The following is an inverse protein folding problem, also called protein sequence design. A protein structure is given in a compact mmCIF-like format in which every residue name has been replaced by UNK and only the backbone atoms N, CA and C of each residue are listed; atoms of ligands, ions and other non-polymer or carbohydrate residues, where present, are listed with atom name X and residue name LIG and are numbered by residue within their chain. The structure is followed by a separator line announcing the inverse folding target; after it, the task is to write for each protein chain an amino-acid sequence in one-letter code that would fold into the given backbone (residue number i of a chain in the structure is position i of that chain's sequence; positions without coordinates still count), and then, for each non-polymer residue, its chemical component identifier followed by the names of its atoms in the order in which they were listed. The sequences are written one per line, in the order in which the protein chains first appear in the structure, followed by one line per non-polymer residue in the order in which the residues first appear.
data_IF_392985222057
#
_entry.id   IF_392985222057
#
_cell.length_a   1.000
_cell.length_b   1.000
_cell.length_c   1.000
_cell.angle_alpha   90.00
_cell.angle_beta   90.00
_cell.angle_gamma   90.00
#
_symmetry.space_group_name_H-M   'P 1'
#
loop_
_entity.id
_entity.type
_entity.pdbx_description
1 polymer ?
#
# COMPACT_ATOMS: atom_id res chain seq x y z
N UNK A 1 -36.63 -6.49 -24.29
CA UNK A 1 -36.39 -7.20 -22.63
C UNK A 1 -37.55 -6.56 -22.01
N UNK A 2 -37.84 -7.46 -21.12
CA UNK A 2 -38.81 -6.95 -20.42
C UNK A 2 -38.97 -5.92 -19.53
N UNK A 3 -39.76 -5.61 -18.46
CA UNK A 3 -38.72 -4.25 -17.36
C UNK A 3 -38.58 -5.42 -16.34
N UNK A 4 -38.95 -6.69 -16.00
CA UNK A 4 -38.62 -7.30 -15.01
C UNK A 4 -37.17 -8.01 -15.45
N UNK A 5 -36.67 -8.13 -16.42
CA UNK A 5 -34.96 -8.62 -16.76
C UNK A 5 -34.37 -7.33 -16.77
N UNK A 6 -34.39 -6.24 -17.13
CA UNK A 6 -34.22 -4.88 -16.90
C UNK A 6 -33.44 -4.42 -15.74
N UNK A 7 -34.89 -4.96 -14.54
CA UNK A 7 -35.08 -4.41 -13.30
C UNK A 7 -33.87 -5.65 -12.49
N UNK A 8 -34.06 -6.75 -12.98
CA UNK A 8 -33.01 -7.50 -12.65
C UNK A 8 -31.77 -7.57 -12.75
N UNK A 9 -31.55 -7.51 -14.08
CA UNK A 9 -29.83 -7.39 -14.18
C UNK A 9 -29.09 -6.11 -13.45
N UNK A 10 -30.56 -4.82 -13.61
CA UNK A 10 -29.61 -3.53 -12.90
C UNK A 10 -29.50 -3.84 -11.41
N UNK A 11 -30.07 -4.37 -10.77
CA UNK A 11 -29.99 -4.55 -9.13
C UNK A 11 -28.85 -5.29 -9.17
N UNK A 12 -28.80 -6.90 -9.64
CA UNK A 12 -27.69 -7.35 -9.41
C UNK A 12 -26.01 -6.75 -10.09
N UNK A 13 -26.32 -5.96 -11.17
CA UNK A 13 -25.28 -5.18 -11.65
C UNK A 13 -24.25 -4.10 -10.92
N UNK A 14 -25.78 -3.57 -9.78
CA UNK A 14 -25.21 -2.35 -8.78
C UNK A 14 -24.94 -3.20 -7.19
N UNK A 15 -25.03 -4.68 -7.15
CA UNK A 15 -24.52 -5.04 -6.10
C UNK A 15 -23.33 -5.52 -6.30
N UNK A 16 -22.90 -6.07 -7.19
CA UNK A 16 -21.77 -6.47 -8.37
C UNK A 16 -20.58 -5.56 -8.36
N UNK A 17 -20.94 -4.31 -8.73
CA UNK A 17 -20.10 -3.17 -8.50
C UNK A 17 -20.02 -2.71 -7.65
N UNK A 18 -20.51 -2.46 -6.83
CA UNK A 18 -20.48 -2.04 -5.22
C UNK A 18 -19.07 -3.29 -4.49
N UNK A 19 -19.50 -4.25 -4.53
CA UNK A 19 -18.30 -5.32 -3.87
C UNK A 19 -17.46 -5.23 -4.87
N UNK A 20 -17.33 -5.16 -6.08
CA UNK A 20 -15.63 -5.14 -6.87
C UNK A 20 -15.13 -3.67 -6.33
N UNK A 21 -16.26 -2.19 -5.89
CA UNK A 21 -15.20 -1.28 -5.20
C UNK A 21 -14.82 -1.88 -4.11
N UNK A 22 -15.66 -2.28 -2.89
CA UNK A 22 -15.35 -2.76 -1.86
C UNK A 22 -13.85 -3.65 -1.74
N UNK A 23 -14.21 -4.71 -2.63
CA UNK A 23 -12.95 -5.33 -2.73
C UNK A 23 -11.68 -5.12 -3.07
N UNK A 24 -11.60 -4.16 -4.55
CA UNK A 24 -10.73 -3.14 -4.49
C UNK A 24 -10.18 -2.28 -3.62
N UNK A 25 -11.12 -1.81 -2.66
CA UNK A 25 -10.37 -0.64 -1.77
C UNK A 25 -9.62 -1.37 -0.64
N UNK A 26 -10.06 -2.88 -0.29
CA UNK A 26 -9.60 -3.71 0.88
C UNK A 26 -8.05 -4.29 0.36
N UNK A 27 -8.11 -4.46 -1.23
CA UNK A 27 -7.02 -5.05 -1.75
C UNK A 27 -5.75 -3.88 -1.55
N UNK A 28 -6.13 -2.56 -2.22
CA UNK A 28 -5.21 -1.46 -1.89
C UNK A 28 -5.17 -1.06 -0.20
N UNK A 29 -6.02 -1.33 0.31
CA UNK A 29 -5.19 -1.07 1.30
C UNK A 29 -4.46 -2.01 2.04
N UNK A 30 -4.40 -3.73 1.80
CA UNK A 30 -3.37 -4.33 2.19
C UNK A 30 -2.15 -4.02 1.39
N UNK A 31 -1.78 -3.62 -0.09
CA UNK A 31 -0.64 -3.22 -0.76
C UNK A 31 -0.12 -1.59 -0.31
N UNK A 32 -0.94 -0.71 0.47
CA UNK A 32 -0.80 0.09 1.62
C UNK A 32 -0.09 -0.41 2.53
N UNK A 33 -0.50 -1.39 3.68
CA UNK A 33 0.26 -1.98 4.60
C UNK A 33 1.67 -2.53 4.54
N UNK A 34 1.16 -3.18 3.33
CA UNK A 34 3.12 -3.74 2.88
C UNK A 34 3.41 -2.66 2.13
N UNK A 35 3.83 -1.76 2.39
CA UNK A 35 4.50 -0.36 2.21
C UNK A 35 4.69 -0.15 0.52
N UNK A 36 3.60 -0.90 0.00
CA UNK A 36 3.46 -0.41 -1.68
C UNK A 36 4.53 -1.21 -2.21
N UNK A 37 5.18 -2.38 -1.98
CA UNK A 37 6.06 -3.37 -2.13
C UNK A 37 5.38 -4.28 -2.86
N UNK A 38 5.05 -4.59 -4.27
CA UNK A 38 4.77 -5.52 -5.18
C UNK A 38 4.81 -6.93 -4.29
N UNK A 39 6.51 -7.43 -3.96
CA UNK A 39 6.86 -8.96 -3.82
C UNK A 39 6.14 -9.04 -2.48
N UNK A 40 6.62 -7.71 -1.34
CA UNK A 40 5.35 -8.42 -0.28
C UNK A 40 4.11 -8.55 -0.14
N UNK A 41 3.12 -7.67 -1.03
CA UNK A 41 1.83 -7.98 -1.05
C UNK A 41 1.62 -9.54 -2.25
N UNK A 42 2.78 -9.71 -3.45
CA UNK A 42 2.49 -11.16 -3.46
C UNK A 42 2.63 -12.21 -2.57
N UNK A 43 3.23 -12.33 -1.41
CA UNK A 43 3.76 -13.04 -0.79
C UNK A 43 2.83 -12.93 0.40
N UNK A 44 2.27 -11.77 0.87
CA UNK A 44 0.49 -11.75 1.93
C UNK A 44 -0.44 -12.62 1.16
N UNK A 45 -0.56 -12.42 -0.38
CA UNK A 45 -1.51 -12.74 -1.31
C UNK A 45 -1.76 -14.31 -1.23
N UNK A 46 -0.23 -14.97 -1.50
CA UNK A 46 -0.01 -16.69 -1.60
C UNK A 46 -0.99 -17.05 0.07
N UNK A 47 -0.10 -16.11 0.80
CA UNK A 47 -0.83 -16.76 2.57
C UNK A 47 -2.15 -16.37 2.63
N UNK A 48 -3.11 -15.97 2.37
CA UNK A 48 -4.33 -15.34 2.51
C UNK A 48 -5.13 -15.92 1.12
N UNK A 49 -4.81 -16.83 0.75
CA UNK A 49 -5.75 -17.41 -1.04
C UNK A 49 -6.84 -17.67 -0.51
N UNK A 50 -7.05 -18.34 0.47
CA UNK A 50 -8.28 -19.26 1.10
C UNK A 50 -8.98 -18.26 1.81
N UNK A 51 -8.49 -17.23 2.55
CA UNK A 51 -9.54 -16.20 3.38
C UNK A 51 -9.81 -15.24 3.22
N UNK A 52 -8.81 -14.38 2.19
CA UNK A 52 -9.04 -13.43 1.41
C UNK A 52 -9.31 -12.76 0.25
N UNK A 53 -8.44 -13.94 -0.89
CA UNK A 53 -8.33 -13.76 -2.57
C UNK A 53 -9.84 -14.49 -2.56
N UNK A 54 -9.85 -15.51 -2.71
CA UNK A 54 -10.52 -16.91 -3.08
C UNK A 54 -12.14 -17.30 -2.39
N UNK A 55 -12.84 -16.08 -1.86
CA UNK A 55 -13.88 -16.57 -1.16
C UNK A 55 -15.30 -17.56 -1.74
N UNK A 56 -15.57 -18.18 -1.03
CA UNK A 56 -16.75 -19.19 -1.24
C UNK A 56 -17.99 -18.25 -2.49
N UNK A 57 -18.16 -17.44 -2.27
CA UNK A 57 -18.61 -16.54 -3.06
C UNK A 57 -18.22 -16.27 -4.29
N UNK A 58 -17.29 -16.62 -4.62
CA UNK A 58 -16.76 -16.56 -6.24
C UNK A 58 -17.04 -18.02 -6.88
N UNK A 59 -17.12 -18.88 -5.60
CA UNK A 59 -17.75 -20.39 -6.39
C UNK A 59 -18.96 -20.38 -6.74
N UNK A 60 -19.67 -20.16 -5.64
CA UNK A 60 -21.20 -19.59 -5.55
C UNK A 60 -21.12 -18.89 -7.15
N UNK A 61 -20.70 -17.92 -7.62
CA UNK A 61 -21.00 -16.92 -8.39
C UNK A 61 -20.63 -17.86 -9.40
N UNK A 62 -19.54 -18.45 -9.41
CA UNK A 62 -19.14 -19.35 -10.73
C UNK A 62 -20.61 -20.64 -11.36
N UNK A 63 -21.07 -21.06 -9.59
CA UNK A 63 -21.69 -22.46 -9.99
C UNK A 63 -23.25 -21.78 -10.61
N UNK A 64 -23.76 -20.85 -10.35
CA UNK A 64 -24.54 -20.04 -10.49
C UNK A 64 -24.57 -19.47 -11.88
N UNK A 65 -23.38 -19.48 -12.79
CA UNK A 65 -23.25 -18.64 -14.13
C UNK A 65 -23.04 -19.75 -14.65
N UNK A 66 -22.58 -21.14 -14.94
CA UNK A 66 -22.59 -22.32 -15.27
C UNK A 66 -24.02 -23.38 -15.07
N UNK A 67 -24.81 -22.96 -14.46
CA UNK A 67 -25.71 -23.82 -14.30
C UNK A 67 -27.11 -22.39 -14.66
N UNK A 68 -26.97 -20.75 -14.75
CA UNK A 68 -27.57 -19.95 -16.24
C UNK A 68 -27.46 -20.67 -17.22
N UNK A 69 -26.23 -20.90 -17.73
CA UNK A 69 -25.75 -21.31 -19.28
C UNK A 69 -26.15 -22.57 -19.80
N UNK A 70 -26.38 -23.63 -18.65
CA UNK A 70 -26.73 -24.95 -19.11
C UNK A 70 -28.22 -25.09 -19.10
N UNK A 71 -29.06 -24.37 -18.07
CA UNK A 71 -30.23 -23.64 -17.92
C UNK A 71 -31.04 -22.96 -19.45
N UNK A 72 -30.39 -22.25 -20.05
CA UNK A 72 -30.49 -21.69 -21.31
C UNK A 72 -30.22 -22.21 -22.81
N UNK A 73 -29.51 -22.95 -22.19
CA UNK A 73 -28.91 -23.72 -23.81
C UNK A 73 -30.00 -25.09 -23.78
N UNK A 74 -30.11 -25.78 -22.85
CA UNK A 74 -31.08 -26.75 -22.41
C UNK A 74 -32.88 -25.92 -22.72
N UNK A 75 -33.04 -25.50 -22.14
CA UNK A 75 -34.38 -24.64 -22.50
C UNK A 75 -34.93 -23.98 -23.93
N UNK A 76 -33.58 -23.40 -24.43
CA UNK A 76 -33.86 -22.16 -25.52
C UNK A 76 -34.87 -21.26 -24.62
N UNK A 77 -34.70 -20.81 -24.13
CA UNK A 77 -35.31 -19.59 -23.14
C UNK A 77 -35.21 -18.46 -23.54
N UNK A 78 -35.68 -17.61 -24.48
CA UNK A 78 -36.12 -16.58 -25.10
C UNK A 78 -36.57 -15.26 -24.45
N UNK A 79 -37.28 -15.96 -23.23
CA UNK A 79 -38.74 -15.31 -22.71
C UNK A 79 -37.25 -14.43 -21.58
N UNK A 80 -36.61 -14.37 -21.20
CA UNK A 80 -35.60 -14.00 -20.47
C UNK A 80 -36.15 -14.66 -18.75
N UNK A 81 -36.34 -15.82 -18.40
CA UNK A 81 -37.04 -16.26 -17.21
C UNK A 81 -35.52 -16.98 -16.13
N UNK A 82 -34.68 -16.94 -17.22
CA UNK A 82 -33.03 -17.69 -16.92
C UNK A 82 -32.28 -16.68 -16.15
N UNK A 83 -32.97 -15.22 -16.82
CA UNK A 83 -31.96 -14.12 -16.67
C UNK A 83 -32.39 -13.40 -15.46
N UNK A 84 -33.70 -13.57 -15.18
CA UNK A 84 -34.49 -13.13 -14.01
C UNK A 84 -34.28 -13.85 -12.64
N UNK A 85 -33.87 -15.27 -12.71
CA UNK A 85 -33.16 -16.09 -11.73
C UNK A 85 -31.78 -15.98 -11.49
N UNK A 86 -30.97 -15.94 -12.34
CA UNK A 86 -29.99 -15.57 -12.19
C UNK A 86 -29.50 -14.33 -11.18
N UNK A 87 -30.17 -12.97 -11.73
CA UNK A 87 -30.08 -11.78 -11.45
C UNK A 87 -30.47 -11.52 -9.88
N UNK A 88 -31.48 -12.56 -9.50
CA UNK A 88 -32.17 -12.16 -8.03
C UNK A 88 -30.91 -13.02 -7.43
N UNK A 89 -31.01 -14.33 -7.48
CA UNK A 89 -29.82 -15.23 -6.99
C UNK A 89 -28.60 -14.81 -6.73
N UNK A 90 -27.78 -13.99 -7.69
CA UNK A 90 -26.83 -13.08 -8.13
C UNK A 90 -27.20 -12.24 -6.79
N UNK A 91 -28.02 -11.35 -7.12
CA UNK A 91 -28.17 -10.48 -5.64
C UNK A 91 -28.08 -11.11 -4.45
N UNK A 92 -28.47 -12.32 -3.84
CA UNK A 92 -28.45 -12.62 -3.03
C UNK A 92 -27.07 -12.79 -2.39
N UNK A 93 -26.33 -14.15 -3.35
CA UNK A 93 -24.96 -14.47 -3.02
C UNK A 93 -24.00 -13.35 -3.52
N UNK A 94 -24.37 -11.92 -3.61
CA UNK A 94 -23.34 -10.86 -3.39
C UNK A 94 -23.84 -9.90 -2.28
N UNK A 95 -24.95 -9.83 -1.89
CA UNK A 95 -25.59 -8.52 -0.84
C UNK A 95 -24.71 -8.78 0.26
N UNK A 96 -24.27 -10.20 0.94
CA UNK A 96 -23.49 -9.96 1.96
C UNK A 96 -21.69 -9.64 1.86
N UNK A 97 -21.60 -8.08 2.07
CA UNK A 97 -20.14 -7.88 2.38
C UNK A 97 -19.76 -7.43 3.44
N UNK A 98 -20.96 -7.96 4.58
CA UNK A 98 -20.52 -7.77 5.82
C UNK A 98 -18.72 -7.76 6.34
N UNK A 99 -18.36 -8.86 5.49
CA UNK A 99 -17.17 -9.04 5.87
C UNK A 99 -16.05 -8.15 5.22
N UNK A 100 -16.38 -7.24 4.78
CA UNK A 100 -14.98 -6.27 4.10
C UNK A 100 -15.36 -4.98 5.31
N UNK A 101 -15.79 -5.69 6.64
CA UNK A 101 -15.90 -4.70 7.97
C UNK A 101 -14.24 -4.30 8.03
N UNK A 102 -13.74 -3.48 8.31
CA UNK A 102 -12.12 -2.77 9.15
C UNK A 102 -12.29 -3.45 10.35
N UNK A 103 -11.53 -4.34 10.14
CA UNK A 103 -10.84 -5.05 11.63
C UNK A 103 -9.84 -3.94 11.66
N UNK A 104 -10.00 -3.47 13.35
CA UNK A 104 -8.94 -2.34 13.86
C UNK A 104 -7.70 -2.38 13.06
N UNK A 105 -7.06 -2.14 12.05
CA UNK A 105 -6.11 -1.90 11.70
C UNK A 105 -5.55 -0.89 11.76
N UNK A 106 -3.97 -0.93 12.20
CA UNK A 106 -3.34 0.19 12.89
C UNK A 106 -3.23 1.31 12.02
N UNK A 107 -3.60 1.24 10.95
CA UNK A 107 -3.82 2.94 10.42
C UNK A 107 -4.75 2.61 9.75
N UNK A 108 -5.80 4.09 9.32
CA UNK A 108 -6.87 3.57 8.42
C UNK A 108 -6.58 4.08 7.47
N UNK A 109 -7.47 3.92 6.51
CA UNK A 109 -7.26 4.15 4.48
C UNK A 109 -6.81 5.91 4.83
N UNK A 110 -5.82 6.06 4.19
CA UNK A 110 -6.05 7.92 3.84
C UNK A 110 -5.80 7.64 2.26
N UNK A 111 -6.68 8.71 2.02
CA UNK A 111 -7.06 8.81 0.28
C UNK A 111 -5.56 9.86 -0.21
N UNK A 112 -4.70 9.24 -0.28
CA UNK A 112 -3.34 10.05 -0.33
C UNK A 112 -3.45 10.43 -2.46
N UNK A 113 -2.61 11.32 -2.68
CA UNK A 113 -2.67 11.31 -4.45
C UNK A 113 -2.32 10.04 -5.10
N UNK A 114 -1.31 9.08 -3.87
CA UNK A 114 -0.52 7.97 -4.75
C UNK A 114 -1.45 7.09 -5.14
N UNK A 115 -2.34 7.01 -3.74
CA UNK A 115 -3.88 5.87 -3.94
C UNK A 115 -4.82 6.74 -4.49
N UNK A 116 -5.25 7.42 -5.10
CA UNK A 116 -6.38 7.85 -5.82
C UNK A 116 -6.04 7.65 -6.81
N UNK A 117 -4.10 7.59 -7.49
CA UNK A 117 -3.86 7.30 -9.22
C UNK A 117 -3.86 5.58 -9.14
N UNK A 118 -3.11 4.72 -8.07
CA UNK A 118 -3.61 3.25 -7.81
C UNK A 118 -4.96 2.64 -7.94
N UNK A 119 -5.90 3.84 -7.66
CA UNK A 119 -7.21 3.13 -7.47
C UNK A 119 -8.31 3.45 -8.81
N UNK A 120 -7.67 4.81 -9.64
CA UNK A 120 -7.68 5.01 -10.69
C UNK A 120 -7.35 4.00 -11.34
N UNK A 121 -6.39 3.66 -11.92
CA UNK A 121 -5.55 2.70 -12.85
C UNK A 121 -6.42 1.24 -12.25
N UNK A 122 -6.04 0.55 -11.46
CA UNK A 122 -7.14 -0.40 -10.84
C UNK A 122 -9.04 -0.49 -11.40
N UNK A 123 -9.55 0.52 -11.09
CA UNK A 123 -10.70 0.47 -11.46
C UNK A 123 -10.79 1.25 -13.04
N UNK A 124 -9.97 1.53 -13.69
CA UNK A 124 -9.92 1.49 -15.27
C UNK A 124 -10.00 0.33 -15.75
N UNK A 125 -9.10 -0.86 -15.41
CA UNK A 125 -8.92 -2.01 -15.75
C UNK A 125 -10.20 -3.05 -15.53
N UNK A 126 -10.61 -2.48 -14.12
CA UNK A 126 -12.37 -3.40 -13.52
C UNK A 126 -13.42 -2.79 -14.86
N UNK A 127 -13.02 -1.71 -14.98
CA UNK A 127 -14.11 -1.24 -15.91
C UNK A 127 -13.84 -1.65 -17.70
N UNK A 128 -12.69 -1.99 -18.08
CA UNK A 128 -12.46 -2.57 -19.60
C UNK A 128 -13.48 -3.91 -19.45
N UNK A 129 -12.80 -4.53 -18.25
CA UNK A 129 -13.62 -5.94 -17.85
C UNK A 129 -15.05 -5.93 -18.06
N UNK A 130 -15.51 -5.37 -17.40
CA UNK A 130 -17.23 -4.84 -17.44
C UNK A 130 -17.72 -4.76 -19.17
N UNK A 131 -16.97 -3.65 -19.68
CA UNK A 131 -17.40 -2.95 -20.71
C UNK A 131 -16.82 -4.36 -21.60
N UNK A 132 -16.29 -4.89 -21.91
CA UNK A 132 -16.02 -6.02 -23.11
C UNK A 132 -17.06 -6.44 -22.47
N UNK A 133 -17.50 -7.41 -21.33
CA UNK A 133 -18.63 -8.08 -21.01
C UNK A 133 -20.09 -7.77 -21.58
N UNK A 134 -19.91 -6.29 -21.46
CA UNK A 134 -21.38 -5.84 -21.86
C UNK A 134 -21.40 -5.75 -23.26
N UNK A 135 -19.95 -5.69 -24.19
CA UNK A 135 -20.01 -5.42 -25.66
C UNK A 135 -20.19 -6.76 -26.06
N UNK A 136 -20.04 -7.81 -25.67
CA UNK A 136 -20.32 -9.25 -25.59
C UNK A 136 -21.64 -9.52 -25.77
N UNK A 137 -22.06 -9.14 -24.64
CA UNK A 137 -23.76 -9.23 -24.44
C UNK A 137 -24.64 -8.63 -25.58
N UNK A 138 -24.12 -6.77 -26.24
CA UNK A 138 -24.87 -6.22 -27.03
C UNK A 138 -24.72 -6.60 -28.58
N UNK A 139 -23.32 -7.51 -28.44
CA UNK A 139 -23.34 -8.51 -29.65
C UNK A 139 -23.71 -9.86 -30.11
N UNK A 140 -24.19 -10.33 -28.91
CA UNK A 140 -24.50 -11.90 -28.70
C UNK A 140 -25.44 -12.30 -29.27
N UNK A 141 -25.68 -13.22 -30.19
CA UNK A 141 -27.17 -13.74 -30.67
C UNK A 141 -27.20 -15.66 -29.40
N UNK A 142 -28.41 -15.70 -29.19
CA UNK A 142 -28.78 -17.18 -28.32
C UNK A 142 -29.17 -16.75 -27.45
N UNK A 143 -29.39 -17.70 -26.21
CA UNK A 143 -30.18 -17.87 -25.50
C UNK A 143 -29.72 -17.30 -24.43
N UNK A 144 -28.46 -17.06 -24.28
CA UNK A 144 -28.01 -15.57 -23.29
C UNK A 144 -26.65 -15.25 -23.19
N UNK A 145 -26.87 -13.94 -23.83
CA UNK A 145 -25.52 -13.29 -24.48
C UNK A 145 -25.23 -12.00 -23.06
N UNK A 146 -26.30 -12.31 -22.01
CA UNK A 146 -26.11 -11.30 -20.58
C UNK A 146 -25.38 -12.48 -19.81
N UNK A 147 -25.31 -13.54 -20.05
CA UNK A 147 -24.17 -14.55 -19.31
C UNK A 147 -22.76 -13.76 -19.41
N UNK A 148 -22.28 -13.59 -20.57
CA UNK A 148 -21.30 -12.93 -20.47
C UNK A 148 -20.58 -11.52 -19.77
N UNK A 149 -22.06 -10.61 -19.72
CA UNK A 149 -21.78 -9.61 -19.03
C UNK A 149 -21.49 -9.88 -17.30
N UNK A 150 -22.17 -10.60 -16.71
CA UNK A 150 -22.15 -11.14 -15.12
C UNK A 150 -20.98 -12.29 -15.60
N UNK A 151 -20.03 -12.70 -16.09
CA UNK A 151 -18.98 -13.25 -16.46
C UNK A 151 -18.00 -12.36 -15.76
N UNK A 152 -18.17 -11.38 -16.69
CA UNK A 152 -17.00 -10.05 -16.53
C UNK A 152 -17.04 -9.58 -15.47
N UNK A 153 -18.37 -9.54 -14.72
CA UNK A 153 -18.22 -8.63 -13.18
C UNK A 153 -17.98 -9.70 -12.34
N UNK A 154 -18.05 -11.01 -12.77
CA UNK A 154 -17.38 -12.02 -11.55
C UNK A 154 -15.82 -11.72 -11.33
N UNK A 155 -15.71 -12.19 -12.44
CA UNK A 155 -13.68 -12.02 -13.39
C UNK A 155 -13.12 -10.52 -12.45
N UNK A 156 -13.92 -9.55 -13.31
CA UNK A 156 -13.55 -8.15 -12.09
C UNK A 156 -13.42 -8.36 -10.65
N UNK A 157 -14.32 -8.96 -10.01
CA UNK A 157 -14.35 -8.62 -8.65
C UNK A 157 -13.14 -10.04 -8.27
N UNK A 158 -13.16 -11.50 -9.11
CA UNK A 158 -11.88 -12.55 -8.99
C UNK A 158 -10.46 -11.52 -8.74
N UNK A 159 -10.21 -11.21 -9.91
CA UNK A 159 -9.25 -10.87 -10.16
C UNK A 159 -8.73 -9.23 -9.72
N UNK A 160 -9.78 -8.44 -8.84
CA UNK A 160 -9.09 -6.97 -7.81
C UNK A 160 -7.51 -7.06 -7.49
N UNK A 161 -7.39 -8.35 -6.62
CA UNK A 161 -5.91 -8.10 -6.26
C UNK A 161 -5.18 -8.18 -7.39
N UNK A 162 -5.43 -8.63 -8.47
CA UNK A 162 -4.15 -8.86 -9.76
C UNK A 162 -4.61 -7.88 -9.71
N UNK A 163 -5.27 -6.96 -10.35
CA UNK A 163 -5.78 -5.74 -10.86
C UNK A 163 -4.50 -4.29 -10.25
N UNK A 164 -5.03 -4.50 -8.94
CA UNK A 164 -4.19 -3.91 -7.45
C UNK A 164 -2.64 -4.02 -7.84
N UNK A 165 -2.52 -4.64 -8.13
CA UNK A 165 -0.66 -4.97 -8.48
C UNK A 165 -0.37 -4.86 -9.71
N UNK A 166 -1.15 -5.09 -11.01
CA UNK A 166 -0.98 -4.43 -12.41
C UNK A 166 -0.75 -2.75 -12.03
N UNK A 167 -1.93 -2.22 -11.19
CA UNK A 167 -1.62 -1.09 -11.17
C UNK A 167 -0.46 -0.21 -10.14
N UNK A 168 -0.43 -1.25 -9.69
CA UNK A 168 1.22 -0.81 -8.44
C UNK A 168 2.11 -0.57 -9.91
N UNK A 169 2.35 -1.50 -10.76
CA UNK A 169 3.39 -1.02 -11.85
C UNK A 169 3.17 -0.52 -12.75
N UNK A 170 2.40 -0.21 -13.79
CA UNK A 170 1.88 1.32 -14.36
C UNK A 170 1.80 2.17 -13.58
N UNK A 171 1.59 2.39 -12.48
CA UNK A 171 1.95 3.87 -11.61
C UNK A 171 3.47 4.05 -11.29
N UNK A 172 3.80 3.13 -11.15
CA UNK A 172 5.56 3.07 -10.63
C UNK A 172 6.29 4.51 -11.21
N UNK A 173 5.79 4.20 -12.75
CA UNK A 173 6.98 5.28 -13.66
C UNK A 173 6.76 6.61 -12.34
N UNK A 174 5.74 6.96 -12.72
CA UNK A 174 4.96 8.26 -12.12
C UNK A 174 5.86 8.17 -10.80
N UNK A 175 5.10 7.65 -9.93
CA UNK A 175 5.28 7.51 -8.05
C UNK A 175 7.49 7.61 -8.42
N UNK A 176 7.78 7.03 -8.65
CA UNK A 176 9.18 7.40 -9.01
C UNK A 176 9.86 8.27 -9.25
N UNK A 177 9.11 9.08 -10.11
CA UNK A 177 9.41 10.69 -10.61
C UNK A 177 9.31 11.44 -9.57
N UNK A 178 8.24 11.14 -8.97
CA UNK A 178 7.61 11.80 -7.91
C UNK A 178 8.51 11.94 -6.52
N UNK A 179 9.12 10.61 -5.86
CA UNK A 179 9.65 10.31 -4.96
C UNK A 179 11.58 11.18 -4.94
N UNK A 180 11.62 10.61 -6.49
CA UNK A 180 13.21 11.34 -6.95
C UNK A 180 12.98 12.54 -7.20
N UNK A 181 11.82 13.30 -7.17
CA UNK A 181 12.09 14.68 -6.93
C UNK A 181 11.98 15.21 -5.96
N UNK A 182 11.07 14.94 -5.02
CA UNK A 182 11.46 15.16 -3.55
C UNK A 182 12.84 15.10 -2.71
N UNK A 183 13.54 13.75 -2.86
CA UNK A 183 14.64 13.43 -2.67
C UNK A 183 15.79 14.08 -3.12
N UNK A 184 15.72 15.18 -4.19
CA UNK A 184 16.68 15.64 -5.25
C UNK A 184 16.34 17.10 -4.38
N UNK A 185 15.38 17.17 -4.41
CA UNK A 185 14.99 19.22 -3.52
C UNK A 185 15.44 18.76 -2.12
N UNK A 186 15.35 18.01 -1.47
CA UNK A 186 15.89 17.29 0.29
C UNK A 186 17.30 18.02 -0.33
N UNK A 187 18.08 16.73 -1.08
CA UNK A 187 19.39 17.12 -0.84
C UNK A 187 19.93 18.30 -1.27
N UNK A 188 19.24 18.93 -2.51
CA UNK A 188 19.76 20.51 -2.89
C UNK A 188 19.45 21.32 -1.46
N UNK A 189 18.44 21.34 -0.78
CA UNK A 189 18.19 21.89 0.56
C UNK A 189 19.57 21.97 1.84
N UNK A 190 19.75 20.88 1.87
CA UNK A 190 20.38 20.32 2.79
C UNK A 190 22.16 20.79 2.09
N UNK A 191 22.54 20.55 1.21
CA UNK A 191 23.61 20.94 0.79
C UNK A 191 23.91 22.58 0.71
N UNK A 192 22.87 23.15 0.33
CA UNK A 192 22.77 24.93 0.63
C UNK A 192 22.73 25.11 1.90
N UNK A 193 22.75 24.02 2.94
CA UNK A 193 23.14 24.93 4.58
C UNK A 193 24.52 23.94 5.30
N UNK A 194 25.48 24.67 4.95
CA UNK A 194 27.20 24.04 5.16
C UNK A 194 26.97 24.61 6.67
N UNK A 195 25.95 25.36 7.36
CA UNK A 195 25.95 25.62 8.32
C UNK A 195 25.02 25.00 9.65
N UNK A 196 24.17 23.93 9.05
CA UNK A 196 23.66 23.08 10.01
C UNK A 196 24.38 21.50 10.46
N UNK A 197 23.93 21.65 11.30
CA UNK A 197 24.68 19.69 12.30
C UNK A 197 23.23 19.02 11.81
N UNK A 198 23.41 17.50 10.93
CA UNK A 198 22.88 16.75 11.17
C UNK A 198 23.23 15.83 12.20
N UNK A 199 22.08 15.46 12.83
CA UNK A 199 21.86 14.57 14.25
C UNK A 199 21.12 13.29 13.34
N UNK A 200 21.25 12.05 13.25
CA UNK A 200 20.73 10.76 12.71
C UNK A 200 20.75 10.10 13.59
N UNK A 201 19.71 9.59 14.28
CA UNK A 201 19.33 8.68 15.29
C UNK A 201 18.34 7.40 14.91
N UNK A 202 19.04 6.60 15.29
CA UNK A 202 18.55 4.82 14.48
C UNK A 202 18.82 4.26 16.11
N UNK A 203 17.79 2.72 16.01
CA UNK A 203 17.58 2.11 17.20
C UNK A 203 16.43 1.26 17.10
N UNK A 204 16.68 -0.09 17.89
CA UNK A 204 15.09 -0.64 17.93
C UNK A 204 14.07 0.15 18.89
N UNK A 205 14.83 0.65 19.85
CA UNK A 205 13.59 1.44 21.23
C UNK A 205 14.70 2.68 20.93
N UNK A 206 13.62 3.47 21.90
CA UNK A 206 13.98 4.78 22.12
C UNK A 206 14.66 5.79 21.29
N UNK A 207 14.21 5.34 19.95
CA UNK A 207 14.90 6.37 18.69
C UNK A 207 13.99 7.83 19.18
N UNK A 208 12.93 7.49 19.39
CA UNK A 208 11.60 8.71 19.37
C UNK A 208 11.55 9.47 20.59
N UNK A 209 11.97 9.23 21.92
CA UNK A 209 12.14 9.37 22.83
C UNK A 209 13.60 10.22 23.24
N UNK A 210 14.57 9.71 22.34
CA UNK A 210 15.68 10.23 21.91
C UNK A 210 16.01 11.77 21.49
N UNK A 211 15.74 11.42 20.27
CA UNK A 211 15.27 12.58 19.19
C UNK A 211 14.55 13.37 19.87
N UNK A 212 13.55 13.74 20.90
CA UNK A 212 12.58 14.56 21.77
C UNK A 212 13.55 15.52 22.30
N UNK A 213 14.32 14.29 23.44
CA UNK A 213 15.44 14.70 24.27
C UNK A 213 16.28 15.60 23.33
N UNK A 214 16.76 15.47 22.90
CA UNK A 214 18.22 16.00 21.80
C UNK A 214 17.46 17.24 21.61
N UNK A 215 16.55 17.32 20.78
CA UNK A 215 15.91 18.52 20.46
C UNK A 215 15.34 19.49 21.50
N UNK A 216 14.83 18.98 22.54
CA UNK A 216 14.37 19.92 23.73
C UNK A 216 15.68 20.54 24.53
N UNK A 217 16.87 19.87 24.69
CA UNK A 217 18.29 19.99 25.28
C UNK A 217 19.03 21.43 24.00
N UNK A 218 18.89 21.35 22.81
CA UNK A 218 19.39 22.07 22.23
C UNK A 218 18.82 23.06 21.64
N UNK A 219 17.17 22.90 21.56
CA UNK A 219 16.31 24.04 21.74
C UNK A 219 16.77 25.10 22.71
N UNK A 220 17.46 25.07 23.93
CA UNK A 220 17.78 25.94 24.83
C UNK A 220 18.80 26.71 24.42
N UNK A 221 19.33 26.63 23.61
CA UNK A 221 20.25 27.98 23.44
C UNK A 221 20.44 28.00 21.20
N UNK A 222 19.90 26.98 20.07
CA UNK A 222 19.89 26.82 18.87
C UNK A 222 18.06 26.86 18.63
N UNK A 223 18.05 27.16 17.37
CA UNK A 223 16.97 26.99 16.66
C UNK A 223 16.69 25.17 16.06
N UNK A 224 16.18 24.19 15.91
CA UNK A 224 16.69 23.17 15.59
C UNK A 224 14.96 22.85 15.10
N UNK A 225 15.20 21.81 14.19
CA UNK A 225 14.15 21.43 13.14
C UNK A 225 14.31 20.00 13.86
N UNK A 226 13.15 19.07 14.12
CA UNK A 226 13.20 17.42 14.13
C UNK A 226 12.41 16.89 14.03
N UNK A 227 12.17 16.08 12.94
CA UNK A 227 11.43 15.19 12.72
C UNK A 227 10.41 14.98 13.44
N UNK A 228 9.07 14.91 13.23
CA UNK A 228 7.66 14.76 14.26
C UNK A 228 7.44 13.79 14.34
N UNK A 229 6.43 13.08 15.18
CA UNK A 229 6.46 11.54 15.51
C UNK A 229 7.78 10.80 14.98
N UNK A 230 6.88 9.90 14.91
CA UNK A 230 7.51 8.76 13.62
C UNK A 230 7.90 8.83 12.16
N UNK A 231 8.29 10.04 11.58
CA UNK A 231 8.90 10.52 10.36
C UNK A 231 9.83 9.80 9.92
N UNK A 232 10.24 8.49 10.32
CA UNK A 232 11.44 7.98 9.92
C UNK A 232 11.82 7.11 8.58
N UNK A 233 10.64 7.62 7.62
CA UNK A 233 11.45 6.50 6.33
C UNK A 233 12.10 8.02 5.20
N UNK A 234 12.36 7.72 4.17
CA UNK A 234 12.85 8.41 3.30
C UNK A 234 12.09 9.53 2.82
N UNK A 235 10.96 9.31 2.53
CA UNK A 235 9.94 10.50 2.05
C UNK A 235 9.19 11.25 3.19
N UNK A 236 9.25 10.55 4.82
CA UNK A 236 9.15 11.45 5.72
C UNK A 236 9.80 12.72 5.99
N UNK A 237 11.53 11.99 5.91
CA UNK A 237 12.23 12.89 6.47
C UNK A 237 12.48 14.09 4.85
N UNK A 238 12.15 13.42 3.61
CA UNK A 238 12.34 15.05 2.39
C UNK A 238 11.20 15.37 2.67
N UNK A 239 9.93 15.18 2.72
CA UNK A 239 9.01 16.20 3.44
C UNK A 239 9.36 16.97 4.47
N UNK A 240 9.53 16.80 5.77
CA UNK A 240 10.08 17.66 7.08
C UNK A 240 11.17 19.18 6.45
N UNK A 241 11.96 18.00 5.49
CA UNK A 241 13.07 19.12 4.86
C UNK A 241 12.21 19.99 3.92
N UNK A 242 12.00 19.72 3.12
CA UNK A 242 11.64 20.36 2.23
C UNK A 242 10.23 21.29 2.65
N UNK A 243 9.28 21.19 3.60
CA UNK A 243 8.26 22.23 3.99
C UNK A 243 9.06 22.53 5.24
N UNK A 244 9.53 22.39 5.91
CA UNK A 244 9.76 23.06 7.54
C UNK A 244 11.40 23.39 7.51
N UNK A 245 12.39 23.33 6.62
CA UNK A 245 13.76 23.41 7.09
C UNK A 245 14.08 24.87 6.49
N UNK A 246 14.12 25.97 7.37
CA UNK A 246 14.27 27.31 7.50
C UNK A 246 15.60 27.54 7.27
N UNK A 247 16.11 28.59 7.47
CA UNK A 247 17.28 29.36 7.72
C UNK A 247 18.24 29.60 8.82
N UNK A 248 16.76 29.75 9.63
CA UNK A 248 17.76 29.82 11.16
C UNK A 248 18.15 28.63 12.14
N UNK A 249 17.52 27.69 11.57
CA UNK A 249 17.52 26.34 12.25
C UNK A 249 19.16 25.72 12.05
N UNK A 250 19.80 25.78 13.26
CA UNK A 250 21.48 25.13 13.27
C UNK A 250 21.33 23.71 13.73
N UNK A 251 20.30 22.97 13.68
CA UNK A 251 20.26 21.40 14.06
C UNK A 251 19.77 20.71 13.10
N UNK A 252 19.32 20.18 12.72
CA UNK A 252 18.71 18.75 12.16
C UNK A 252 18.41 17.37 12.49
N UNK A 253 17.35 17.57 13.44
CA UNK A 253 17.72 16.44 14.44
C UNK A 253 16.03 15.00 13.76
N UNK A 254 17.21 13.55 12.58
CA UNK A 254 16.34 12.62 12.41
C UNK A 254 16.27 11.54 12.95
N UNK A 255 15.24 10.89 13.26
CA UNK A 255 15.29 9.67 13.38
C UNK A 255 15.07 8.81 12.26
N UNK A 256 15.81 7.73 12.11
CA UNK A 256 16.22 6.85 10.51
C UNK A 256 15.29 5.55 11.00
N UNK A 257 14.42 5.14 10.65
CA UNK A 257 13.82 3.39 10.71
C UNK A 257 14.47 2.71 9.37
N UNK A 258 14.80 1.75 10.02
CA UNK A 258 15.16 0.06 9.17
C UNK A 258 13.69 -0.14 9.68
N UNK A 259 13.61 -1.15 8.13
CA UNK A 259 12.68 -2.15 7.78
C UNK A 259 13.59 -3.39 6.71
N UNK A 260 14.38 -3.07 5.73
CA UNK A 260 15.26 -3.88 5.09
C UNK A 260 16.51 -3.40 4.78
N UNK A 261 17.32 -4.31 4.22
CA UNK A 261 18.55 -4.07 4.19
C UNK A 261 19.03 -2.74 3.29
N UNK A 262 19.71 -2.14 3.91
CA UNK A 262 19.82 -0.94 2.59
C UNK A 262 19.24 0.37 2.93
N UNK A 263 18.21 0.20 4.10
CA UNK A 263 17.40 1.62 4.20
C UNK A 263 18.52 2.21 4.76
N UNK A 264 19.56 2.28 6.10
CA UNK A 264 19.85 3.34 6.28
C UNK A 264 20.21 3.78 5.47
N UNK A 265 21.26 2.87 4.01
CA UNK A 265 22.01 3.68 2.93
C UNK A 265 21.03 5.03 2.45
N UNK A 266 19.96 4.56 2.19
CA UNK A 266 19.03 5.50 1.30
C UNK A 266 18.32 6.69 2.22
N UNK A 267 18.54 6.52 3.28
CA UNK A 267 18.27 7.88 4.16
C UNK A 267 19.23 8.68 4.52
N UNK A 268 20.72 8.43 4.38
CA UNK A 268 21.89 8.78 4.41
C UNK A 268 21.96 9.48 3.39
N UNK A 269 21.69 8.95 2.07
CA UNK A 269 21.75 9.61 0.95
C UNK A 269 21.12 10.94 0.41
N UNK A 270 19.80 11.15 1.43
CA UNK A 270 19.30 12.20 1.51
C UNK A 270 19.80 12.90 1.92
N UNK A 271 20.01 12.99 3.80
CA UNK A 271 20.55 13.09 4.88
C UNK A 271 21.44 12.68 5.77
N UNK A 272 22.98 12.98 4.93
CA UNK A 272 24.61 12.55 5.73
C UNK A 272 24.38 13.17 7.07
N UNK A 273 24.62 12.22 8.08
CA UNK A 273 24.70 12.68 9.49
C UNK A 273 26.30 13.23 10.23
N UNK A 274 26.05 14.77 11.00
CA UNK A 274 27.27 14.91 11.42
C UNK A 274 27.75 13.98 12.58
N UNK A 275 26.56 13.85 13.12
CA UNK A 275 26.76 13.52 14.57
C UNK A 275 25.40 11.78 14.17
N UNK A 276 25.44 10.75 14.67
CA UNK A 276 24.83 9.53 14.44
C UNK A 276 24.90 8.53 16.30
N UNK A 277 23.94 8.58 16.42
CA UNK A 277 23.50 8.02 17.90
C UNK A 277 22.86 6.50 17.46
N UNK A 278 23.34 5.97 17.89
CA UNK A 278 22.67 4.19 17.98
C UNK A 278 22.11 3.90 19.41
N UNK A 279 20.59 3.72 19.62
CA UNK A 279 20.23 3.39 20.98
C UNK A 279 19.99 2.04 21.37
N UNK A 280 19.96 1.07 20.50
CA UNK A 280 19.87 0.04 21.01
C UNK A 280 19.36 -1.04 19.50
N UNK A 281 19.90 -2.41 19.78
CA UNK A 281 19.31 -3.62 18.80
C UNK A 281 18.90 -4.57 19.68
N UNK A 282 17.38 -4.42 19.23
CA UNK A 282 16.78 -6.02 19.39
C UNK A 282 16.11 -6.51 18.23
N UNK A 283 15.03 -7.37 18.69
CA UNK A 283 14.22 -7.86 17.80
C UNK A 283 12.80 -7.54 17.07
N UNK A 284 13.38 -6.88 16.14
CA UNK A 284 12.30 -5.98 15.40
C UNK A 284 12.59 -6.32 13.72
N UNK A 285 11.38 -6.37 13.30
CA UNK A 285 11.48 -6.25 11.61
C UNK A 285 12.20 -7.45 10.94
N UNK A 286 12.27 -8.83 12.10
CA UNK A 286 13.04 -10.01 11.60
C UNK A 286 12.25 -10.68 10.48
N UNK A 287 11.08 -10.65 9.89
CA UNK A 287 10.58 -11.18 8.63
C UNK A 287 11.26 -10.53 7.68
N UNK A 288 11.73 -9.29 7.41
CA UNK A 288 12.39 -8.77 6.74
C UNK A 288 13.76 -8.84 6.61
N UNK A 289 14.31 -9.02 8.04
CA UNK A 289 15.90 -8.54 7.94
C UNK A 289 16.53 -9.95 7.98
N UNK A 290 15.64 -11.08 7.90
CA UNK A 290 15.96 -12.52 9.11
C UNK A 290 16.63 -13.04 9.71
N UNK A 291 17.74 -12.06 10.60
CA UNK A 291 18.20 -11.83 11.72
C UNK A 291 18.29 -11.06 12.60
N UNK A 292 18.55 -11.13 13.71
CA UNK A 292 19.07 -9.71 14.74
C UNK A 292 20.63 -9.26 14.00
N UNK A 293 21.56 -9.96 13.76
CA UNK A 293 23.08 -9.54 13.24
C UNK A 293 22.55 -8.80 12.19
N UNK A 294 21.74 -9.77 11.17
CA UNK A 294 21.26 -8.17 10.04
C UNK A 294 20.76 -6.92 10.97
N UNK A 295 20.19 -6.94 11.72
CA UNK A 295 19.39 -6.13 12.04
C UNK A 295 20.73 -4.87 12.80
N UNK A 296 21.57 -5.43 13.51
CA UNK A 296 23.05 -5.07 13.91
C UNK A 296 23.52 -4.61 13.06
N UNK A 297 23.56 -4.99 11.58
CA UNK A 297 24.49 -4.82 10.77
C UNK A 297 24.12 -3.84 10.05
N UNK A 298 22.86 -3.81 9.49
CA UNK A 298 22.13 -2.40 8.97
C UNK A 298 22.16 -1.28 9.82
N UNK A 299 22.10 -1.33 11.17
CA UNK A 299 21.83 0.02 12.21
C UNK A 299 23.30 0.29 11.88
N UNK A 300 24.46 -0.56 12.61
CA UNK A 300 25.82 0.00 12.23
C UNK A 300 26.53 0.36 11.27
N UNK A 301 26.01 0.18 10.14
CA UNK A 301 26.09 0.84 8.92
C UNK A 301 25.89 2.30 8.88
N UNK A 302 25.00 2.99 9.51
CA UNK A 302 25.60 4.20 10.24
C UNK A 302 26.10 5.06 10.27
N UNK A 303 27.03 4.76 11.01
CA UNK A 303 28.61 4.98 11.20
C UNK A 303 29.35 5.10 10.21
N UNK A 304 29.02 4.24 8.67
CA UNK A 304 29.55 4.46 7.89
C UNK A 304 29.40 5.38 6.61
N UNK A 305 28.37 6.19 7.28
CA UNK A 305 27.76 7.45 6.47
C UNK A 305 28.16 8.85 7.34
N UNK A 306 28.85 8.72 8.32
CA UNK A 306 29.36 9.97 9.37
C UNK A 306 30.54 10.67 8.11
N UNK A 307 29.61 11.79 7.89
CA UNK A 307 31.15 13.08 7.42
C UNK A 307 32.30 12.79 8.22
N UNK A 308 33.59 13.25 7.40
CA UNK A 308 34.40 13.26 8.32
C UNK A 308 34.63 13.96 9.52
N UNK A 309 35.37 13.51 10.54
CA UNK A 309 35.58 14.37 11.79
C UNK A 309 34.08 14.28 12.49
N UNK A 310 32.90 13.71 12.17
CA UNK A 310 31.88 13.54 12.40
C UNK A 310 31.79 12.74 13.91
N UNK A 311 30.87 12.49 15.12
CA UNK A 311 30.81 11.87 16.51
C UNK A 311 29.69 10.81 16.07
N UNK A 312 30.24 9.62 16.56
CA UNK A 312 29.58 8.57 17.09
C UNK A 312 29.23 8.18 18.60
N UNK A 313 27.56 8.31 18.88
CA UNK A 313 27.47 8.32 20.46
C UNK A 313 26.62 6.66 20.46
N UNK A 314 27.10 5.43 20.76
CA UNK A 314 26.82 4.68 20.72
C UNK A 314 26.60 4.05 22.25
N UNK A 315 25.32 3.29 22.28
CA UNK A 315 24.90 2.79 23.54
C UNK A 315 25.66 1.52 24.12
N UNK A 316 26.87 1.66 25.06
CA UNK A 316 27.68 0.43 25.44
C UNK A 316 27.18 -0.59 26.17
N UNK A 317 25.90 -0.17 26.90
CA UNK A 317 25.08 -1.70 27.64
C UNK A 317 24.64 -2.44 26.39
N UNK A 318 24.37 -1.92 25.55
CA UNK A 318 23.66 -3.18 24.63
C UNK A 318 24.57 -3.96 23.89
N UNK A 319 25.07 -4.85 24.10
CA UNK A 319 26.38 -5.64 23.93
C UNK A 319 26.27 -5.71 22.10
N UNK A 320 25.45 -5.68 21.48
CA UNK A 320 25.61 -5.41 20.39
C UNK A 320 25.83 -4.15 19.49
N UNK A 321 25.43 -2.71 19.81
CA UNK A 321 25.69 -1.98 19.67
C UNK A 321 27.27 -1.87 20.00
N UNK A 322 27.89 -2.17 21.38
CA UNK A 322 28.80 -2.19 21.71
C UNK A 322 29.93 -3.13 20.67
N UNK A 323 29.97 -3.90 20.37
CA UNK A 323 30.60 -5.36 19.12
C UNK A 323 30.83 -4.62 18.10
#
# INVERSE_FOLDING_TARGET
MTLLVITAVTLASVMALWRIGRRGLFFLHILQLQGYKTPAYAGWLSEHLRDAVLRRSHLAGGLLLTGAMAAAVTTGDDSGGVTIALGLLWAVAFASSRRYRREKTKKPYAATPRMKRLLAAAATMAILIVAAGAALWARGSGPAPVLWYFGALLIADLTAPLLVRVAAGITSPVERRIHEGFKRLARARLAARTDLTTIAITGSYGKTSTKFAVRDVLSQRYSVLATPGSFNTPMGICRVVNNRLRGDHRYLVLEMGIRNPGDIAELCDIARPDIAVITSVGVAHLESMGSIEAIAREKGSLLEFLKPGGVAVLNIDDERVRA
#
